data_IF_868454137761
#
_entry.id   IF_868454137761
#
_cell.length_a   1.000
_cell.length_b   1.000
_cell.length_c   1.000
_cell.angle_alpha   90.00
_cell.angle_beta   90.00
_cell.angle_gamma   90.00
#
_symmetry.space_group_name_H-M   'P 1'
#
loop_
_entity.id
_entity.type
_entity.pdbx_description
1 polymer ?
#
# COMPACT_ATOMS: atom_id res chain seq x y z
N UNK A 1 -0.88 -36.11 31.08
CA UNK A 1 -0.94 -36.02 29.72
C UNK A 1 -0.36 -35.41 28.83
N UNK A 2 0.16 -34.53 28.45
CA UNK A 2 1.16 -33.67 27.42
C UNK A 2 1.79 -34.06 27.75
N UNK A 3 2.89 -34.38 28.91
CA UNK A 3 4.44 -35.32 28.90
C UNK A 3 4.39 -36.70 27.98
N UNK A 4 3.25 -37.19 28.68
CA UNK A 4 3.28 -38.60 27.58
C UNK A 4 3.07 -38.53 26.09
N UNK A 5 1.85 -37.50 25.89
CA UNK A 5 2.17 -37.27 24.36
C UNK A 5 3.47 -36.90 23.81
N UNK A 6 4.52 -35.98 24.56
CA UNK A 6 5.96 -35.85 23.94
C UNK A 6 6.56 -36.85 24.02
N UNK A 7 6.85 -37.76 24.89
CA UNK A 7 7.49 -39.12 24.85
C UNK A 7 6.62 -40.09 23.79
N UNK A 8 5.54 -40.19 23.83
CA UNK A 8 5.18 -40.79 22.79
C UNK A 8 5.59 -40.47 20.83
N UNK A 9 4.85 -39.39 20.55
CA UNK A 9 5.35 -38.80 19.56
C UNK A 9 7.40 -39.01 19.06
N UNK A 10 8.05 -38.43 20.18
CA UNK A 10 9.37 -38.97 19.96
C UNK A 10 9.95 -40.51 20.06
N UNK A 11 9.03 -40.95 20.53
CA UNK A 11 9.34 -42.58 20.30
C UNK A 11 8.64 -42.96 18.59
N UNK A 12 7.84 -42.61 18.34
CA UNK A 12 7.10 -42.54 16.90
C UNK A 12 7.63 -41.57 15.66
N UNK A 13 9.11 -40.83 16.48
CA UNK A 13 9.69 -39.74 15.25
C UNK A 13 9.83 -39.99 14.07
N UNK A 14 10.00 -41.42 13.84
CA UNK A 14 10.74 -41.80 12.38
C UNK A 14 8.94 -41.79 11.59
N UNK A 15 8.05 -42.43 12.01
CA UNK A 15 6.63 -42.59 11.53
C UNK A 15 6.15 -41.16 11.15
N UNK A 16 6.24 -40.14 12.67
CA UNK A 16 6.35 -38.65 12.63
C UNK A 16 7.06 -37.56 11.38
N UNK A 17 8.11 -37.83 10.99
CA UNK A 17 9.13 -37.14 10.75
C UNK A 17 8.14 -36.31 9.47
N UNK A 18 7.67 -36.87 8.69
CA UNK A 18 7.12 -36.10 7.41
C UNK A 18 6.02 -35.07 7.48
N UNK A 19 5.19 -35.63 8.69
CA UNK A 19 3.92 -34.94 9.17
C UNK A 19 4.74 -33.42 9.56
N UNK A 20 5.61 -33.79 10.63
CA UNK A 20 6.54 -32.29 11.05
C UNK A 20 6.75 -31.61 10.42
N UNK A 21 7.52 -31.99 9.43
CA UNK A 21 8.48 -31.67 7.97
C UNK A 21 7.00 -30.57 7.26
N UNK A 22 6.14 -31.63 7.25
CA UNK A 22 5.07 -30.65 6.24
C UNK A 22 4.52 -29.58 7.26
N UNK A 23 4.22 -29.79 8.62
CA UNK A 23 3.47 -28.77 9.15
C UNK A 23 4.77 -27.87 9.29
N UNK A 24 5.94 -27.85 9.77
CA UNK A 24 7.01 -26.61 9.14
C UNK A 24 6.78 -25.93 8.18
N UNK A 25 6.94 -26.42 6.97
CA UNK A 25 6.82 -25.64 5.82
C UNK A 25 5.43 -24.81 6.03
N UNK A 26 4.04 -25.82 6.16
CA UNK A 26 2.67 -24.91 6.40
C UNK A 26 2.70 -23.18 7.48
N UNK A 27 3.68 -23.76 8.57
CA UNK A 27 3.89 -22.97 9.57
C UNK A 27 4.56 -22.02 8.90
N UNK A 28 5.10 -21.37 8.57
CA UNK A 28 6.31 -20.86 7.33
C UNK A 28 5.68 -20.25 6.52
N UNK A 29 4.86 -20.84 5.47
CA UNK A 29 3.89 -20.33 4.78
C UNK A 29 2.73 -19.59 5.40
N UNK A 30 2.22 -19.97 6.46
CA UNK A 30 1.27 -18.71 6.95
C UNK A 30 1.93 -17.90 7.47
N UNK A 31 3.24 -18.05 8.74
CA UNK A 31 3.71 -17.08 9.03
C UNK A 31 4.01 -15.63 8.11
N UNK A 32 4.32 -15.80 6.75
CA UNK A 32 5.02 -15.24 5.46
C UNK A 32 4.02 -14.55 4.98
N UNK A 33 2.42 -14.71 4.73
CA UNK A 33 1.25 -14.50 4.48
C UNK A 33 0.65 -13.63 5.58
N UNK A 34 0.82 -13.88 6.74
CA UNK A 34 0.17 -12.94 7.40
C UNK A 34 1.20 -12.25 7.98
N UNK A 35 2.36 -11.87 7.69
CA UNK A 35 3.17 -11.15 7.45
C UNK A 35 2.83 -9.96 6.17
N UNK A 36 2.38 -10.56 5.50
CA UNK A 36 2.19 -9.69 3.77
C UNK A 36 1.42 -9.25 4.54
N UNK A 37 -0.03 -10.03 4.62
CA UNK A 37 -0.87 -9.16 4.77
C UNK A 37 -0.98 -7.92 5.84
N UNK A 38 -0.31 -8.32 6.97
CA UNK A 38 -0.24 -7.07 7.84
C UNK A 38 0.54 -5.71 7.47
N UNK A 39 1.61 -5.99 6.37
CA UNK A 39 2.26 -4.48 5.81
C UNK A 39 1.33 -4.34 4.79
N UNK A 40 0.40 -4.60 3.91
CA UNK A 40 -0.88 -4.50 3.75
C UNK A 40 -1.70 -3.51 3.87
N UNK A 41 -2.13 -4.57 5.32
CA UNK A 41 -3.28 -3.64 5.94
C UNK A 41 -3.15 -2.76 6.30
N UNK A 42 -1.78 -2.45 7.14
CA UNK A 42 -1.11 -1.37 7.89
C UNK A 42 -1.31 -0.37 7.36
N UNK A 43 -0.56 -0.81 6.32
CA UNK A 43 -0.50 0.80 5.23
C UNK A 43 -1.75 1.45 4.41
N UNK A 44 -2.46 0.52 4.50
CA UNK A 44 -3.63 0.56 3.86
C UNK A 44 -4.81 1.47 4.89
N UNK A 45 -4.43 1.45 5.92
CA UNK A 45 -5.22 2.04 7.05
C UNK A 45 -4.54 3.33 7.50
N UNK A 46 -3.25 3.50 7.25
CA UNK A 46 -2.83 4.82 7.57
C UNK A 46 -3.20 6.25 6.84
N UNK A 47 -3.64 6.90 7.22
CA UNK A 47 -3.92 8.34 6.70
C UNK A 47 -3.00 8.87 5.44
N UNK A 48 -3.79 9.02 4.14
CA UNK A 48 -2.96 9.65 2.77
C UNK A 48 -2.05 11.00 3.07
N UNK A 49 -2.66 11.40 3.75
CA UNK A 49 -1.30 13.11 3.80
C UNK A 49 -2.73 14.23 2.68
N UNK A 50 -3.66 13.43 1.52
CA UNK A 50 -3.89 14.06 0.90
C UNK A 50 -5.87 13.78 0.76
N UNK A 51 -7.11 14.39 0.32
CA UNK A 51 -8.11 14.60 -0.02
C UNK A 51 -8.35 14.62 -1.14
N UNK A 52 -8.82 13.29 -2.16
CA UNK A 52 -9.37 13.64 -3.44
C UNK A 52 -10.88 13.49 -3.78
N UNK A 53 -11.56 13.70 -2.45
CA UNK A 53 -13.24 13.90 -3.15
C UNK A 53 -13.63 14.73 -3.83
N UNK A 54 -14.19 14.81 -4.53
CA UNK A 54 -14.66 15.99 -5.25
C UNK A 54 -13.71 16.84 -6.30
N UNK A 55 -12.58 16.11 -6.72
CA UNK A 55 -11.40 16.17 -7.39
C UNK A 55 -11.07 15.24 -8.54
N UNK A 56 -10.35 16.15 -9.75
CA UNK A 56 -10.63 16.07 -11.62
C UNK A 56 -8.98 16.36 -11.66
N UNK A 57 -9.00 15.62 -12.65
CA UNK A 57 -7.20 15.83 -13.15
C UNK A 57 -7.96 15.73 -14.75
N UNK A 58 -7.01 17.18 -15.33
CA UNK A 58 -7.42 17.19 -16.77
C UNK A 58 -5.82 17.59 -17.41
N UNK A 59 -6.44 16.80 -18.31
CA UNK A 59 -4.85 16.53 -19.10
C UNK A 59 -5.28 17.29 -20.46
N UNK A 60 -4.17 18.12 -21.12
CA UNK A 60 -3.57 18.63 -21.84
C UNK A 60 -3.05 18.10 -23.02
N UNK A 61 -3.69 18.53 -24.39
CA UNK A 61 -2.97 18.04 -25.77
C UNK A 61 -2.90 19.64 -26.44
N UNK A 62 -2.23 19.29 -27.67
CA UNK A 62 -2.00 19.79 -28.48
C UNK A 62 -2.46 19.46 -29.95
N UNK A 63 -3.25 20.32 -30.52
CA UNK A 63 -3.84 20.11 -31.92
C UNK A 63 -2.48 19.57 -32.61
N UNK A 64 -2.39 18.68 -33.45
CA UNK A 64 -1.81 18.24 -34.61
C UNK A 64 -1.74 19.67 -35.70
N UNK A 65 -0.71 19.89 -36.42
CA UNK A 65 -0.21 20.60 -37.39
C UNK A 65 -1.58 20.21 -38.95
N UNK A 66 -1.93 19.29 -39.10
CA UNK A 66 -3.04 18.61 -40.11
C UNK A 66 -4.51 18.72 -39.39
N UNK A 67 -4.95 19.21 -37.93
CA UNK A 67 -5.99 19.50 -37.36
C UNK A 67 -6.71 20.39 -38.36
N UNK A 68 -8.37 20.45 -38.79
CA UNK A 68 -8.83 21.23 -39.40
C UNK A 68 -8.87 22.76 -38.44
N UNK A 69 -8.77 22.95 -37.21
CA UNK A 69 -8.69 23.99 -36.17
C UNK A 69 -7.46 24.89 -36.00
N UNK A 70 -6.10 24.28 -36.81
CA UNK A 70 -5.06 24.21 -36.27
C UNK A 70 -4.80 25.80 -36.20
N UNK A 71 -4.29 26.42 -35.66
CA UNK A 71 -3.88 27.73 -35.89
C UNK A 71 -1.96 27.85 -36.10
N UNK A 72 -1.78 28.32 -37.55
CA UNK A 72 -0.30 28.52 -37.78
C UNK A 72 0.17 29.04 -36.41
N UNK A 73 1.47 28.94 -36.18
CA UNK A 73 2.48 29.29 -34.81
C UNK A 73 2.70 30.79 -35.01
N UNK A 74 2.92 31.33 -36.13
CA UNK A 74 3.11 32.58 -36.40
C UNK A 74 1.68 33.58 -36.35
N UNK A 75 0.55 33.10 -36.97
CA UNK A 75 -0.38 33.46 -36.13
C UNK A 75 -0.83 33.67 -34.72
N UNK A 76 -0.13 33.01 -33.97
CA UNK A 76 -0.62 33.25 -32.45
C UNK A 76 0.64 33.93 -32.10
N UNK A 77 -0.42 35.08 -30.92
CA UNK A 77 0.55 36.15 -30.76
C UNK A 77 1.20 35.76 -29.34
N UNK A 78 0.40 35.19 -28.30
CA UNK A 78 0.83 34.48 -27.41
C UNK A 78 1.66 33.51 -26.98
N UNK A 79 2.40 33.54 -26.06
CA UNK A 79 3.29 32.26 -26.06
C UNK A 79 2.24 30.86 -25.08
N UNK A 80 3.17 29.52 -25.79
CA UNK A 80 2.24 28.50 -24.99
C UNK A 80 1.81 28.83 -23.41
N UNK A 81 2.68 29.37 -22.81
CA UNK A 81 2.58 29.77 -21.15
C UNK A 81 0.97 30.65 -21.03
N UNK A 82 1.50 31.87 -21.97
CA UNK A 82 -0.01 32.41 -21.70
C UNK A 82 -1.49 31.71 -22.10
N UNK A 83 -1.62 30.89 -23.55
CA UNK A 83 -2.27 30.16 -23.78
C UNK A 83 -2.70 29.33 -22.33
N UNK A 84 -2.60 28.63 -21.35
CA UNK A 84 -2.44 27.82 -20.26
C UNK A 84 -2.72 28.50 -19.30
N UNK A 85 -2.05 29.89 -18.89
CA UNK A 85 -2.71 30.89 -17.77
C UNK A 85 -4.28 30.60 -18.46
N UNK A 86 -4.32 31.74 -19.80
CA UNK A 86 -5.85 31.90 -19.74
C UNK A 86 -6.64 30.97 -19.62
N UNK A 87 -6.51 29.69 -19.76
CA UNK A 87 -7.36 27.87 -19.89
C UNK A 87 -7.54 28.02 -18.36
N UNK A 88 -6.40 28.32 -17.66
CA UNK A 88 -6.58 28.04 -15.92
C UNK A 88 -7.51 29.11 -15.66
N UNK A 89 -7.38 30.24 -16.12
CA UNK A 89 -8.22 31.64 -15.35
C UNK A 89 -10.27 31.52 -15.72
N UNK A 90 -10.35 30.95 -17.32
CA UNK A 90 -11.21 30.01 -17.22
C UNK A 90 -12.09 29.38 -16.58
N UNK A 91 -11.07 28.19 -15.78
CA UNK A 91 -11.57 26.79 -15.48
C UNK A 91 -12.17 27.57 -13.77
N UNK A 92 -11.04 28.31 -13.43
CA UNK A 92 -10.94 29.00 -12.52
C UNK A 92 -12.41 29.66 -11.98
N UNK A 93 -13.16 30.57 -13.29
CA UNK A 93 -14.17 31.45 -13.33
C UNK A 93 -15.70 30.15 -13.26
N UNK A 94 -15.18 29.30 -13.63
CA UNK A 94 -16.38 27.94 -13.73
C UNK A 94 -16.84 28.05 -12.01
N UNK A 95 -18.53 28.48 -12.36
CA UNK A 95 -18.96 28.44 -10.90
C UNK A 95 -18.67 27.27 -10.20
N UNK A 96 -18.95 25.84 -10.42
CA UNK A 96 -18.79 24.98 -9.33
C UNK A 96 -17.21 24.88 -9.24
N UNK A 97 -16.43 25.25 -10.03
CA UNK A 97 -14.95 25.41 -9.35
C UNK A 97 -14.61 25.74 -7.97
N UNK A 98 -14.09 25.26 -7.10
CA UNK A 98 -13.81 25.58 -5.86
C UNK A 98 -12.28 25.89 -5.69
N UNK A 99 -11.17 25.16 -6.34
CA UNK A 99 -10.34 25.67 -6.72
C UNK A 99 -9.36 25.32 -8.07
N UNK A 100 -8.10 25.86 -8.94
CA UNK A 100 -7.84 24.77 -9.66
C UNK A 100 -5.99 24.96 -9.60
N UNK A 101 -4.98 24.04 -9.63
CA UNK A 101 -3.67 24.24 -9.59
C UNK A 101 -3.13 23.54 -10.98
N UNK A 102 -1.79 24.24 -10.98
CA UNK A 102 -1.01 23.26 -12.04
C UNK A 102 -0.30 22.21 -11.18
N UNK A 103 -0.16 21.30 -11.73
CA UNK A 103 1.03 20.60 -11.19
C UNK A 103 2.47 19.70 -11.81
N UNK A 104 2.81 18.98 -11.88
CA UNK A 104 3.87 18.71 -12.69
C UNK A 104 4.08 17.03 -12.26
N UNK A 105 3.23 16.30 -13.15
CA UNK A 105 3.55 14.66 -12.61
C UNK A 105 3.12 14.42 -11.16
N UNK A 106 2.33 15.72 -10.47
CA UNK A 106 2.57 15.21 -8.52
C UNK A 106 1.20 15.31 -8.64
N UNK A 107 -0.20 15.36 -8.98
CA UNK A 107 -1.28 14.66 -9.14
C UNK A 107 -1.05 13.70 -8.39
N UNK A 108 -2.37 13.37 -7.20
CA UNK A 108 -2.32 11.92 -6.59
C UNK A 108 -2.62 10.86 -7.88
N UNK A 109 -2.08 9.23 -7.43
CA UNK A 109 -2.54 8.48 -8.40
C UNK A 109 -1.63 8.88 -9.70
N UNK A 110 -1.21 9.73 -9.94
CA UNK A 110 -0.23 10.13 -11.31
C UNK A 110 0.79 8.52 -11.51
N UNK A 111 0.87 8.38 -12.85
CA UNK A 111 1.94 7.00 -12.78
C UNK A 111 3.46 7.94 -12.45
N UNK A 112 3.44 9.25 -13.05
CA UNK A 112 4.86 10.00 -13.17
C UNK A 112 5.31 10.02 -12.50
N UNK A 113 6.64 10.93 -12.29
CA UNK A 113 7.14 11.49 -10.88
C UNK A 113 8.63 11.63 -11.70
N UNK A 114 9.24 12.81 -10.57
CA UNK A 114 10.26 13.44 -10.08
C UNK A 114 10.69 13.19 -9.30
N UNK A 115 12.01 12.58 -9.19
CA UNK A 115 12.84 12.77 -7.90
C UNK A 115 14.29 13.50 -8.22
N UNK A 116 14.33 14.59 -6.73
CA UNK A 116 15.56 15.38 -6.41
C UNK A 116 15.81 14.75 -5.16
N UNK A 117 17.36 15.23 -5.00
CA UNK A 117 18.01 14.98 -3.80
C UNK A 117 18.23 16.88 -3.21
N UNK A 118 17.68 16.74 -1.65
CA UNK A 118 18.40 17.86 -1.08
C UNK A 118 19.33 18.06 -0.28
N UNK A 119 20.19 19.18 -0.10
CA UNK A 119 21.23 19.34 0.23
C UNK A 119 21.55 20.34 2.09
N UNK A 120 22.10 20.25 2.56
CA UNK A 120 21.61 21.44 3.59
C UNK A 120 23.20 21.04 4.17
N UNK A 121 24.19 21.92 4.38
CA UNK A 121 25.72 21.92 4.74
C UNK A 121 26.28 20.71 3.62
N UNK A 122 26.38 19.75 4.78
CA UNK A 122 27.01 18.25 4.71
C UNK A 122 26.02 16.78 4.55
N UNK A 123 24.86 17.11 4.81
CA UNK A 123 23.75 16.42 5.24
C UNK A 123 23.69 16.83 3.32
N UNK A 124 23.19 15.39 2.83
CA UNK A 124 22.11 15.51 1.87
C UNK A 124 21.42 14.00 1.24
N UNK A 125 20.12 14.29 1.26
CA UNK A 125 18.98 13.52 1.18
C UNK A 125 19.35 12.45 0.11
N UNK A 126 18.79 11.39 -0.04
CA UNK A 126 18.66 10.27 -0.99
C UNK A 126 17.36 11.22 -2.11
N UNK A 127 17.47 10.40 -3.15
CA UNK A 127 16.29 10.85 -4.30
C UNK A 127 14.95 10.99 -3.72
N UNK A 128 15.00 12.00 -3.20
CA UNK A 128 12.90 12.35 -2.66
C UNK A 128 12.45 12.65 -3.71
N UNK A 129 10.96 12.17 -3.55
CA UNK A 129 9.99 12.80 -4.45
C UNK A 129 9.89 14.61 -4.72
N UNK A 130 10.00 14.44 -6.17
CA UNK A 130 9.89 16.36 -6.11
C UNK A 130 8.19 16.56 -6.66
N UNK A 131 7.62 17.27 -5.99
CA UNK A 131 6.44 18.07 -6.59
C UNK A 131 6.20 19.11 -6.67
N UNK A 132 6.82 19.29 -8.03
CA UNK A 132 6.43 20.69 -8.63
C UNK A 132 5.28 21.51 -8.57
N UNK A 133 4.33 22.23 -7.72
CA UNK A 133 3.02 22.63 -7.47
C UNK A 133 2.85 24.21 -7.85
N UNK A 134 1.71 24.70 -7.99
CA UNK A 134 1.26 25.96 -7.54
C UNK A 134 0.68 25.94 -6.41
N UNK A 135 0.64 27.23 -6.01
CA UNK A 135 0.01 27.49 -4.37
C UNK A 135 -0.78 26.83 -4.41
N UNK A 136 -2.17 27.31 -5.06
CA UNK A 136 -3.18 26.60 -4.90
C UNK A 136 -3.72 25.33 -4.92
N UNK A 137 -2.86 24.56 -5.08
CA UNK A 137 -2.47 22.80 -5.11
C UNK A 137 -3.04 22.18 -3.79
N UNK A 138 -2.61 23.05 -2.73
CA UNK A 138 -2.56 22.37 -0.93
C UNK A 138 -4.23 22.22 -0.89
N UNK A 139 -4.97 23.83 -1.57
CA UNK A 139 -6.13 23.62 -1.42
C UNK A 139 -7.47 22.92 -2.30
N UNK A 140 -6.55 22.58 -3.41
CA UNK A 140 -7.35 21.03 -4.40
C UNK A 140 -7.02 19.93 -3.47
N UNK A 141 -6.45 19.48 -2.91
CA UNK A 141 -6.14 18.22 -2.32
C UNK A 141 -6.32 18.45 -0.66
N UNK A 142 -6.26 19.37 -0.37
CA UNK A 142 -7.12 20.02 1.56
C UNK A 142 -5.51 19.26 2.15
N UNK A 143 -4.37 19.43 1.75
CA UNK A 143 -3.12 19.13 1.85
C UNK A 143 -2.75 20.44 3.48
N UNK A 144 -2.13 19.57 4.25
CA UNK A 144 -1.73 20.58 5.69
C UNK A 144 -0.67 20.40 6.14
N UNK A 145 -0.28 21.12 6.94
CA UNK A 145 0.93 21.26 7.54
C UNK A 145 0.88 20.08 8.52
N UNK A 146 2.30 20.05 9.33
CA UNK A 146 2.47 18.42 10.01
C UNK A 146 1.74 18.85 11.56
N UNK A 147 1.14 20.40 11.93
CA UNK A 147 0.28 20.59 12.83
C UNK A 147 -1.25 20.79 12.69
N UNK A 148 -1.67 20.49 11.34
CA UNK A 148 -3.23 19.92 11.34
C UNK A 148 -3.66 21.49 10.52
N UNK A 149 -2.39 22.68 10.04
CA UNK A 149 -3.23 23.98 9.97
C UNK A 149 -3.13 24.11 8.15
N UNK A 150 -3.51 24.82 7.46
CA UNK A 150 -3.80 25.18 6.38
C UNK A 150 -2.47 25.76 5.70
N UNK A 151 -2.09 24.77 4.74
CA UNK A 151 -0.69 25.69 3.98
C UNK A 151 -0.96 26.79 2.96
N UNK A 152 -0.20 28.10 3.71
CA UNK A 152 -0.26 29.65 2.91
C UNK A 152 0.91 29.32 2.59
N UNK A 153 0.82 29.93 1.13
CA UNK A 153 2.02 30.54 0.33
C UNK A 153 2.12 32.17 0.13
N UNK A 154 2.79 32.76 0.70
CA UNK A 154 2.98 33.76 0.13
C UNK A 154 3.69 34.58 -1.12
N UNK A 155 3.35 34.70 -1.82
CA UNK A 155 3.86 35.59 -3.16
C UNK A 155 5.24 35.82 -2.32
N UNK A 156 6.51 35.81 -2.72
CA UNK A 156 7.12 36.11 -2.24
C UNK A 156 9.16 36.18 -4.04
N UNK A 157 9.33 37.10 -3.54
CA UNK A 157 10.48 37.01 -4.70
C UNK A 157 11.67 35.58 -4.91
N UNK A 158 11.51 34.90 -3.51
CA UNK A 158 12.25 33.74 -3.25
C UNK A 158 11.32 32.57 -3.71
N UNK A 159 12.83 31.22 -4.01
CA UNK A 159 12.10 30.15 -4.47
C UNK A 159 11.87 29.84 -2.70
N UNK A 160 10.38 28.75 -2.86
CA UNK A 160 9.69 28.61 -1.32
C UNK A 160 9.75 26.97 -1.59
N UNK A 161 9.83 26.10 -0.39
CA UNK A 161 10.05 25.06 -0.32
C UNK A 161 9.15 24.34 0.66
N UNK A 162 8.14 23.75 0.21
CA UNK A 162 7.87 22.64 1.69
C UNK A 162 8.13 21.39 1.53
N UNK A 163 8.78 20.94 3.15
CA UNK A 163 9.14 19.73 2.91
C UNK A 163 8.00 18.51 4.24
N UNK A 164 8.45 17.11 3.90
CA UNK A 164 7.73 16.39 4.72
C UNK A 164 8.54 16.29 6.02
N UNK A 165 7.78 15.93 7.20
CA UNK A 165 8.44 15.83 8.76
C UNK A 165 9.88 15.13 7.93
N UNK A 166 9.89 13.54 7.73
CA UNK A 166 10.93 12.88 7.81
C UNK A 166 11.95 13.25 7.06
N UNK A 167 11.79 14.11 6.28
CA UNK A 167 13.15 15.48 4.88
C UNK A 167 13.10 16.62 6.16
N UNK A 168 12.41 17.14 6.77
CA UNK A 168 12.94 18.14 7.57
C UNK A 168 13.84 17.76 9.09
N UNK A 169 13.28 16.57 9.47
CA UNK A 169 13.51 15.59 10.66
C UNK A 169 15.74 15.14 10.16
N UNK A 170 15.42 14.70 9.04
CA UNK A 170 16.63 14.26 8.21
C UNK A 170 17.59 15.63 8.01
N UNK A 171 17.47 16.66 7.66
CA UNK A 171 18.01 18.24 7.37
C UNK A 171 18.47 18.74 8.38
N UNK A 172 17.27 18.97 9.32
CA UNK A 172 17.39 19.94 10.52
C UNK A 172 17.53 19.22 11.88
N UNK A 173 17.38 17.78 12.22
CA UNK A 173 17.10 17.55 13.24
C UNK A 173 15.54 17.74 14.29
N UNK A 174 14.75 18.63 13.38
CA UNK A 174 13.33 18.46 13.60
C UNK A 174 12.43 19.43 12.74
N UNK A 175 11.60 19.31 12.77
CA UNK A 175 9.84 19.62 11.71
C UNK A 175 10.48 21.21 12.13
N UNK A 176 10.56 21.98 13.32
CA UNK A 176 10.01 23.20 13.69
C UNK A 176 11.74 23.85 13.67
N UNK A 177 12.61 23.30 13.35
CA UNK A 177 14.24 23.84 13.42
C UNK A 177 14.30 23.91 11.23
N UNK A 178 13.56 23.67 10.48
CA UNK A 178 13.75 23.84 9.03
C UNK A 178 12.66 24.65 9.01
N UNK A 179 11.81 25.36 9.49
CA UNK A 179 10.96 26.61 8.96
C UNK A 179 11.32 27.39 8.81
N UNK A 180 11.63 28.28 7.97
CA UNK A 180 12.88 29.81 7.77
C UNK A 180 14.05 29.29 7.57
N UNK A 181 14.73 28.11 7.49
CA UNK A 181 15.85 27.93 6.78
C UNK A 181 15.83 27.88 5.27
N UNK A 182 17.16 27.65 5.05
CA UNK A 182 17.34 27.49 3.18
C UNK A 182 17.97 25.85 2.76
N UNK A 183 16.93 25.44 1.77
CA UNK A 183 17.93 24.22 1.46
C UNK A 183 18.45 24.19 -0.18
N UNK A 184 19.23 23.55 -0.62
CA UNK A 184 19.61 23.40 -1.74
C UNK A 184 19.67 22.82 -2.67
N UNK A 185 19.40 22.83 -3.69
CA UNK A 185 19.68 21.32 -4.61
C UNK A 185 21.39 21.02 -4.72
N UNK A 186 22.02 19.47 -5.04
CA UNK A 186 22.95 19.32 -5.02
C UNK A 186 23.38 20.22 -7.02
N UNK A 187 24.74 20.19 -6.38
CA UNK A 187 25.14 20.90 -7.91
C UNK A 187 25.33 20.15 -9.44
N UNK A 188 25.52 18.89 -8.64
CA UNK A 188 25.60 17.59 -9.91
C UNK A 188 23.93 17.17 -10.37
N UNK A 189 22.96 18.00 -9.77
CA UNK A 189 21.67 17.35 -10.49
C UNK A 189 21.14 19.12 -11.17
N UNK A 190 21.74 19.87 -11.70
CA UNK A 190 21.39 21.11 -12.96
C UNK A 190 20.68 21.54 -12.22
N UNK A 191 20.22 21.90 -11.48
CA UNK A 191 18.88 22.67 -11.21
C UNK A 191 19.58 23.82 -10.73
N UNK A 192 20.68 24.24 -10.24
CA UNK A 192 21.14 25.58 -9.58
C UNK A 192 21.91 25.62 -8.03
N UNK A 193 22.16 26.76 -8.11
CA UNK A 193 22.67 26.72 -6.31
C UNK A 193 21.34 27.71 -5.75
N UNK A 194 20.96 28.21 -6.23
CA UNK A 194 20.08 29.23 -5.49
C UNK A 194 19.57 28.62 -4.37
N UNK A 195 19.20 29.32 -3.30
CA UNK A 195 18.72 29.01 -1.96
C UNK A 195 17.07 29.14 -2.04
N UNK A 196 16.52 27.71 -1.53
CA UNK A 196 14.99 27.11 -1.76
C UNK A 196 14.46 27.35 0.00
N UNK A 197 13.75 28.64 0.33
CA UNK A 197 13.25 28.88 1.73
C UNK A 197 12.39 28.25 2.00
N UNK A 198 12.52 27.23 2.97
CA UNK A 198 11.78 25.97 3.82
C UNK A 198 10.83 27.11 4.37
N UNK A 199 9.20 27.37 3.59
CA UNK A 199 7.84 27.89 4.28
C UNK A 199 7.44 27.62 5.34
N UNK A 200 7.42 25.55 5.07
CA UNK A 200 6.51 24.95 6.50
C UNK A 200 6.87 23.76 6.05
N UNK A 201 6.21 22.39 7.05
CA UNK A 201 6.61 21.03 6.64
C UNK A 201 5.06 20.82 6.68
N UNK A 202 4.74 19.86 6.02
CA UNK A 202 3.41 19.39 5.29
C UNK A 202 2.82 17.72 6.48
N UNK A 203 1.97 17.80 6.22
CA UNK A 203 1.74 16.18 7.08
C UNK A 203 2.74 15.09 6.11
N UNK A 204 2.56 14.12 6.72
CA UNK A 204 3.18 12.75 6.17
C UNK A 204 2.21 12.36 4.61
N UNK A 205 2.67 12.12 4.00
CA UNK A 205 2.24 12.25 2.64
C UNK A 205 2.62 10.35 2.42
N UNK A 206 1.96 9.88 1.45
CA UNK A 206 1.49 8.50 0.84
C UNK A 206 1.59 8.56 -0.70
N UNK A 207 2.30 7.73 -1.45
CA UNK A 207 1.82 8.01 -2.97
C UNK A 207 0.72 6.80 -3.50
N UNK A 208 0.07 6.21 -2.52
CA UNK A 208 -1.15 5.26 -2.99
C UNK A 208 -1.15 4.99 -1.62
N UNK A 209 -2.19 3.63 -1.27
CA UNK A 209 -2.98 3.21 0.09
C UNK A 209 -1.82 2.37 0.55
N UNK A 210 -1.06 1.21 -0.53
CA UNK A 210 -0.69 0.31 -0.09
C UNK A 210 0.98 0.22 -0.19
N UNK A 211 1.22 1.94 -0.25
CA UNK A 211 3.07 2.42 -0.20
C UNK A 211 2.61 2.66 1.17
N UNK A 212 4.34 3.02 1.79
CA UNK A 212 4.77 3.52 2.72
C UNK A 212 4.91 5.06 2.75
N UNK A 213 4.63 5.89 4.38
CA UNK A 213 5.31 7.21 3.60
C UNK A 213 6.64 7.74 2.93
N UNK A 214 6.35 7.74 1.73
CA UNK A 214 7.61 8.61 0.78
C UNK A 214 8.10 10.05 1.25
N UNK A 215 9.30 10.18 2.01
CA UNK A 215 10.06 11.43 1.59
C UNK A 215 9.78 12.23 0.61
N UNK A 216 9.05 13.15 0.77
CA UNK A 216 9.30 14.65 0.00
C UNK A 216 8.85 15.70 0.12
N UNK A 217 8.77 17.21 -1.08
CA UNK A 217 9.26 18.36 -0.92
C UNK A 217 8.24 18.67 -1.96
N UNK A 218 7.94 19.95 -1.62
CA UNK A 218 6.80 20.20 -2.49
C UNK A 218 7.67 22.01 -3.29
N UNK A 219 8.15 21.84 -4.25
CA UNK A 219 8.22 22.68 -4.94
C UNK A 219 7.46 24.07 -5.59
N UNK A 220 7.48 25.24 -5.11
CA UNK A 220 6.06 25.98 -5.15
C UNK A 220 6.65 26.62 -6.54
N UNK A 221 5.85 26.43 -7.78
CA UNK A 221 6.05 27.44 -9.26
C UNK A 221 5.28 28.50 -8.81
N UNK A 222 5.90 29.52 -9.41
CA UNK A 222 5.06 31.06 -9.16
C UNK A 222 4.95 31.11 -11.26
N UNK A 223 4.32 32.19 -11.77
CA UNK A 223 4.15 32.29 -12.40
C UNK A 223 5.31 32.64 -13.77
N UNK A 224 6.01 33.42 -12.80
CA UNK A 224 7.68 33.77 -13.42
C UNK A 224 8.77 32.08 -13.53
N UNK A 225 8.39 31.25 -12.57
CA UNK A 225 8.86 29.77 -13.33
C UNK A 225 8.28 28.73 -14.25
N UNK A 226 6.83 28.79 -13.95
CA UNK A 226 6.08 28.24 -15.35
C UNK A 226 6.81 29.08 -16.62
N UNK A 227 6.75 30.28 -16.57
CA UNK A 227 7.38 30.83 -17.91
C UNK A 227 8.15 30.76 -18.00
N UNK A 228 9.65 30.27 -17.22
CA UNK A 228 11.05 29.88 -17.72
C UNK A 228 11.00 28.41 -18.04
N UNK A 229 10.54 27.87 -17.39
CA UNK A 229 9.93 26.20 -17.44
C UNK A 229 9.58 26.32 -19.03
N UNK A 230 8.80 27.00 -19.30
CA UNK A 230 7.72 26.84 -20.56
C UNK A 230 8.41 27.10 -22.12
N UNK A 231 9.87 27.65 -21.84
CA UNK A 231 11.20 28.01 -22.98
C UNK A 231 11.50 26.88 -23.00
N UNK A 232 11.42 25.48 -22.45
CA UNK A 232 12.47 24.56 -22.64
C UNK A 232 11.35 23.25 -22.62
N UNK A 233 10.17 23.42 -22.66
CA UNK A 233 9.62 22.17 -22.25
C UNK A 233 7.93 22.43 -22.86
N UNK A 234 7.17 21.24 -23.17
CA UNK A 234 6.12 21.37 -23.93
C UNK A 234 4.94 21.57 -22.58
N UNK A 235 4.01 22.44 -22.53
CA UNK A 235 3.09 23.29 -21.54
C UNK A 235 2.27 21.92 -21.23
N UNK A 236 2.23 20.92 -22.61
CA UNK A 236 1.11 19.61 -22.67
C UNK A 236 1.86 18.33 -21.37
N UNK A 237 2.81 18.87 -20.51
CA UNK A 237 3.31 17.87 -19.58
C UNK A 237 2.48 18.08 -18.08
N UNK A 238 1.95 19.44 -18.07
CA UNK A 238 1.21 19.74 -16.97
C UNK A 238 0.21 19.22 -16.50
N UNK A 239 -0.26 18.58 -15.40
CA UNK A 239 -1.56 18.07 -15.47
C UNK A 239 -2.42 19.86 -14.16
N UNK A 240 -3.68 19.68 -15.05
CA UNK A 240 -4.28 20.92 -14.00
C UNK A 240 -5.35 19.97 -13.06
N UNK A 241 -4.97 20.20 -11.80
CA UNK A 241 -5.76 19.88 -10.87
C UNK A 241 -7.21 20.47 -10.30
N UNK A 242 -8.18 20.42 -10.44
CA UNK A 242 -9.28 20.77 -9.73
C UNK A 242 -10.12 20.05 -8.74
N UNK A 243 -10.75 21.29 -7.59
CA UNK A 243 -11.71 20.46 -6.27
C UNK A 243 -13.09 21.49 -7.10
N UNK A 244 -13.99 20.53 -7.08
CA UNK A 244 -15.51 21.18 -7.24
C UNK A 244 -16.17 21.19 -5.89
N UNK A 245 -17.23 21.95 -5.76
CA UNK A 245 -17.87 22.30 -4.46
C UNK A 245 -18.69 20.84 -4.32
N UNK A 246 -19.39 20.97 -3.02
CA UNK A 246 -19.80 19.34 -2.67
C UNK A 246 -21.11 19.79 -3.14
N UNK A 247 -21.47 18.49 -3.63
CA UNK A 247 -23.29 18.88 -4.43
C UNK A 247 -23.28 18.60 -6.07
N UNK A 248 -21.77 19.27 -6.64
CA UNK A 248 -21.65 19.74 -8.20
C UNK A 248 -20.90 18.18 -8.71
N UNK A 249 -20.25 17.29 -7.79
CA UNK A 249 -19.74 16.50 -8.64
C UNK A 249 -20.06 15.27 -9.19
N UNK A 250 -21.84 15.04 -9.01
CA UNK A 250 -22.33 14.09 -9.75
C UNK A 250 -22.15 14.32 -11.10
N UNK A 251 -22.54 15.49 -11.16
CA UNK A 251 -22.75 15.83 -12.94
C UNK A 251 -21.91 16.79 -13.21
N UNK A 252 -20.83 16.86 -12.65
CA UNK A 252 -19.78 17.39 -13.16
C UNK A 252 -18.40 17.46 -14.55
N UNK A 253 -18.82 16.34 -14.52
CA UNK A 253 -17.72 15.82 -15.61
C UNK A 253 -18.55 16.14 -16.99
N UNK A 254 -20.11 15.59 -17.10
CA UNK A 254 -20.46 15.94 -18.24
C UNK A 254 -21.27 17.29 -18.64
N UNK A 255 -21.67 17.87 -17.43
CA UNK A 255 -21.75 19.42 -17.53
C UNK A 255 -20.92 20.32 -17.78
N UNK A 256 -19.21 20.29 -17.52
CA UNK A 256 -18.52 21.16 -17.42
C UNK A 256 -17.73 20.91 -18.89
N UNK A 257 -17.81 19.69 -19.66
CA UNK A 257 -17.27 19.34 -21.46
C UNK A 257 -18.20 19.98 -22.07
N UNK A 258 -19.62 19.56 -21.71
CA UNK A 258 -20.74 20.11 -22.38
C UNK A 258 -20.41 21.94 -22.39
N UNK A 259 -20.68 22.60 -21.19
CA UNK A 259 -21.19 24.00 -21.27
C UNK A 259 -19.40 24.22 -21.90
N UNK A 260 -18.18 23.67 -21.53
CA UNK A 260 -16.75 24.54 -21.83
C UNK A 260 -16.79 24.19 -22.95
N UNK A 261 -16.71 23.13 -23.54
CA UNK A 261 -16.12 22.50 -25.02
C UNK A 261 -15.32 23.95 -26.00
N UNK A 262 -16.01 24.50 -25.87
CA UNK A 262 -15.20 25.74 -27.11
C UNK A 262 -14.40 26.76 -25.96
N UNK A 263 -14.59 26.57 -24.41
CA UNK A 263 -14.04 27.67 -23.80
C UNK A 263 -12.83 26.98 -23.04
N UNK A 264 -12.65 25.28 -23.60
CA UNK A 264 -11.69 24.48 -22.87
C UNK A 264 -10.56 24.82 -24.08
N UNK A 265 -10.46 25.12 -25.15
CA UNK A 265 -9.44 25.41 -26.09
C UNK A 265 -8.61 26.92 -26.25
N UNK A 266 -7.37 27.04 -25.92
CA UNK A 266 -6.79 28.15 -26.35
C UNK A 266 -5.79 27.92 -27.50
N UNK A 267 -5.79 28.75 -28.42
CA UNK A 267 -5.03 28.52 -29.51
C UNK A 267 -5.24 26.95 -30.23
N UNK A 268 -3.93 26.55 -30.31
CA UNK A 268 -4.06 25.00 -30.51
C UNK A 268 -3.84 24.05 -29.14
N UNK A 269 -3.75 24.53 -27.73
CA UNK A 269 -3.85 24.05 -26.25
C UNK A 269 -5.20 23.69 -25.90
N UNK A 270 -6.04 22.46 -25.87
CA UNK A 270 -7.08 21.93 -25.69
C UNK A 270 -7.08 20.91 -24.43
N UNK A 271 -7.79 20.70 -23.47
CA UNK A 271 -8.49 19.65 -22.42
C UNK A 271 -8.91 18.72 -23.16
N UNK A 272 -8.28 17.20 -23.01
CA UNK A 272 -8.72 16.55 -24.05
C UNK A 272 -8.83 15.30 -23.48
N UNK A 273 -8.77 15.33 -21.75
CA UNK A 273 -9.82 14.85 -21.05
C UNK A 273 -9.83 15.14 -19.55
N UNK A 274 -11.17 15.02 -18.86
CA UNK A 274 -11.85 15.09 -17.23
C UNK A 274 -11.78 14.14 -16.65
N UNK A 275 -10.53 13.79 -15.86
CA UNK A 275 -10.75 12.53 -14.91
C UNK A 275 -11.24 12.35 -13.60
N UNK A 276 -12.05 12.08 -12.74
CA UNK A 276 -12.35 11.76 -11.69
C UNK A 276 -11.17 11.38 -10.83
N UNK A 277 -10.17 12.07 -9.87
CA UNK A 277 -9.51 11.48 -8.81
C UNK A 277 -9.65 10.17 -8.62
N UNK A 278 -11.51 9.81 -8.12
CA UNK A 278 -11.39 8.49 -7.64
C UNK A 278 -11.25 7.60 -8.53
N UNK A 279 -11.46 7.99 -10.05
CA UNK A 279 -11.56 6.69 -11.23
C UNK A 279 -9.84 6.49 -10.99
N UNK A 280 -9.09 7.97 -11.39
CA UNK A 280 -7.20 7.51 -11.04
C UNK A 280 -6.57 6.30 -9.40
N UNK A 281 -7.42 6.63 -8.89
CA UNK A 281 -7.22 5.62 -7.67
C UNK A 281 -7.66 4.12 -7.98
N UNK A 282 -8.82 4.36 -8.50
CA UNK A 282 -9.12 3.03 -8.60
C UNK A 282 -8.43 2.16 -10.04
N UNK A 283 -7.45 2.86 -10.86
CA UNK A 283 -7.42 1.90 -11.70
C UNK A 283 -5.97 1.37 -11.29
N UNK A 284 -5.17 2.68 -10.53
CA UNK A 284 -4.04 2.52 -9.86
C UNK A 284 -4.32 0.94 -8.60
N UNK A 285 -5.10 1.28 -7.94
CA UNK A 285 -5.60 0.00 -6.26
C UNK A 285 -5.41 -0.95 -6.89
N UNK A 286 -6.61 -0.42 -7.70
CA UNK A 286 -7.06 -1.72 -8.40
C UNK A 286 -6.45 -2.66 -9.50
N UNK A 287 -5.51 -2.02 -9.57
CA UNK A 287 -4.22 -2.45 -10.59
C UNK A 287 -3.23 -3.25 -9.18
N UNK A 288 -3.06 -2.61 -7.98
CA UNK A 288 -1.93 -3.29 -6.72
C UNK A 288 -3.02 -4.67 -6.33
N UNK A 289 -4.72 -4.19 -6.26
CA UNK A 289 -5.02 -5.67 -5.86
C UNK A 289 -5.64 -6.35 -6.38
N UNK A 290 -5.53 -6.46 -8.11
CA UNK A 290 -5.32 -7.40 -9.16
C UNK A 290 -4.60 -8.06 -9.04
N UNK A 291 -3.28 -7.78 -9.26
CA UNK A 291 -1.82 -8.14 -9.76
C UNK A 291 -1.23 -9.04 -8.59
N UNK A 292 -0.96 -8.11 -7.51
CA UNK A 292 -0.22 -8.35 -6.21
C UNK A 292 -1.12 -9.44 -4.90
N UNK A 293 -2.44 -8.39 -4.63
CA UNK A 293 -3.37 -9.27 -3.35
C UNK A 293 -3.91 -10.08 -4.14
N UNK A 294 -5.04 -10.37 -4.63
CA UNK A 294 -5.74 -11.14 -5.15
C UNK A 294 -4.94 -12.92 -5.42
N UNK A 295 -3.96 -12.85 -6.25
CA UNK A 295 -3.47 -13.99 -6.75
C UNK A 295 -2.29 -14.84 -5.31
N UNK A 296 -2.08 -13.79 -4.58
CA UNK A 296 -1.66 -14.54 -3.24
C UNK A 296 -3.00 -14.73 -2.43
N UNK A 297 -4.32 -14.05 -2.36
CA UNK A 297 -4.81 -15.05 -1.64
C UNK A 297 -5.83 -16.34 -1.66
N UNK A 298 -5.51 -15.97 -3.41
CA UNK A 298 -5.97 -17.70 -4.12
C UNK A 298 -4.27 -18.67 -3.55
N UNK A 299 -3.81 -18.27 -3.43
CA UNK A 299 -2.45 -19.29 -3.34
C UNK A 299 -2.67 -19.81 -1.79
N UNK A 300 -3.15 -18.51 -0.82
CA UNK A 300 -3.04 -18.89 0.53
C UNK A 300 -4.53 -19.97 0.69
N UNK A 301 -5.59 -19.92 -0.07
CA UNK A 301 -6.62 -20.71 -0.10
C UNK A 301 -6.23 -22.10 -0.51
N UNK A 302 -5.69 -21.88 -1.50
CA UNK A 302 -5.05 -23.73 -2.25
C UNK A 302 -4.35 -23.92 -0.84
N UNK A 303 -3.07 -23.54 -0.64
CA UNK A 303 -2.62 -24.34 0.60
C UNK A 303 -3.32 -24.93 1.55
N UNK A 304 -4.43 -23.96 2.29
CA UNK A 304 -5.11 -24.07 3.84
C UNK A 304 -6.05 -25.21 3.23
N UNK A 305 -6.49 -25.24 1.65
CA UNK A 305 -7.10 -26.84 1.23
C UNK A 305 -6.69 -27.68 1.24
N UNK A 306 -5.11 -27.60 0.74
CA UNK A 306 -3.80 -28.88 0.49
C UNK A 306 -3.69 -29.29 1.72
N UNK A 307 -3.11 -28.34 2.54
CA UNK A 307 -2.86 -28.47 4.22
C UNK A 307 -4.10 -29.33 5.12
N UNK A 308 -4.93 -28.89 5.01
CA UNK A 308 -6.62 -29.25 5.90
C UNK A 308 -6.50 -31.12 5.01
N UNK A 309 -6.55 -31.17 3.75
CA UNK A 309 -6.70 -32.86 3.30
C UNK A 309 -5.07 -33.18 3.83
N UNK A 310 -3.92 -32.85 3.69
CA UNK A 310 -3.20 -33.49 4.56
C UNK A 310 -3.39 -34.14 6.05
N UNK A 311 -3.43 -32.90 6.82
CA UNK A 311 -3.82 -33.52 8.38
C UNK A 311 -4.86 -34.37 8.24
N UNK A 312 -6.38 -34.08 7.51
CA UNK A 312 -7.34 -35.25 7.41
C UNK A 312 -7.08 -36.34 7.29
N UNK A 313 -6.26 -36.70 6.04
CA UNK A 313 -6.03 -38.19 5.72
C UNK A 313 -4.86 -38.19 6.99
N UNK A 314 -3.65 -37.90 7.50
CA UNK A 314 -3.23 -38.64 8.04
C UNK A 314 -3.68 -39.05 9.38
N UNK A 315 -4.72 -37.87 9.98
CA UNK A 315 -5.53 -38.45 11.26
C UNK A 315 -6.78 -39.63 10.99
N UNK A 316 -7.05 -39.37 9.52
CA UNK A 316 -8.22 -40.39 9.27
C UNK A 316 -6.94 -42.12 9.29
N UNK A 317 -6.12 -42.22 8.64
CA UNK A 317 -5.12 -43.27 8.80
C UNK A 317 -4.43 -43.84 10.21
N UNK A 318 -4.23 -43.13 10.64
CA UNK A 318 -3.92 -43.05 12.39
C UNK A 318 -4.98 -43.50 13.21
N UNK A 319 -5.92 -43.37 12.57
CA UNK A 319 -7.10 -43.34 13.41
C UNK A 319 -8.10 -44.95 12.84
N UNK A 320 -7.59 -44.98 11.76
CA UNK A 320 -7.89 -46.33 11.49
C UNK A 320 -6.92 -47.42 11.87
N UNK A 321 -5.49 -47.00 12.21
CA UNK A 321 -4.51 -47.96 12.74
C UNK A 321 -4.61 -48.22 14.42
N UNK A 322 -4.86 -47.52 14.72
CA UNK A 322 -5.19 -47.56 16.42
C UNK A 322 -6.19 -47.75 17.11
N UNK A 323 -7.73 -48.18 15.77
CA UNK A 323 -8.57 -48.67 16.73
C UNK A 323 -8.82 -49.43 17.44
N UNK A 324 -8.32 -50.66 17.32
CA UNK A 324 -7.86 -51.81 18.76
C UNK A 324 -7.67 -50.97 20.09
N UNK A 325 -6.22 -50.21 19.96
CA UNK A 325 -6.63 -49.27 21.50
C UNK A 325 -7.49 -48.01 21.81
N UNK A 326 -8.20 -47.24 20.86
CA UNK A 326 -9.15 -46.56 21.32
C UNK A 326 -10.40 -47.53 21.75
N UNK A 327 -10.67 -48.21 20.90
CA UNK A 327 -11.57 -49.93 21.82
C UNK A 327 -11.15 -49.72 22.81
N UNK A 328 -10.34 -50.25 23.54
CA UNK A 328 -9.57 -50.96 24.98
C UNK A 328 -9.69 -49.81 25.54
N UNK A 329 -9.12 -48.32 25.22
CA UNK A 329 -9.14 -47.14 26.01
C UNK A 329 -10.42 -47.33 26.65
N UNK A 330 -12.05 -47.32 25.57
CA UNK A 330 -13.33 -47.19 26.00
C UNK A 330 -13.76 -48.35 26.73
N UNK A 331 -13.37 -48.99 26.71
CA UNK A 331 -13.79 -50.63 27.44
C UNK A 331 -13.24 -50.34 28.79
N UNK A 332 -12.17 -49.47 29.67
CA UNK A 332 -11.73 -49.49 30.54
C UNK A 332 -11.78 -47.85 31.38
N UNK A 333 -13.07 -47.69 30.14
CA UNK A 333 -14.06 -46.29 31.01
C UNK A 333 -13.09 -44.99 30.38
N UNK A 334 -12.72 -44.97 29.41
CA UNK A 334 -12.77 -43.44 28.44
C UNK A 334 -13.74 -42.88 27.87
N UNK A 335 -14.40 -42.08 27.95
CA UNK A 335 -15.74 -40.81 27.70
C UNK A 335 -15.24 -40.61 26.24
N UNK A 336 -16.14 -40.54 25.37
CA UNK A 336 -15.98 -39.94 24.11
C UNK A 336 -15.23 -38.86 23.75
N UNK A 337 -15.90 -38.34 24.69
CA UNK A 337 -14.95 -36.60 24.62
C UNK A 337 -13.86 -36.84 24.83
N UNK A 338 -13.09 -37.54 25.98
CA UNK A 338 -11.81 -37.58 26.24
C UNK A 338 -10.78 -38.15 25.03
N UNK A 339 -11.15 -38.96 24.36
CA UNK A 339 -10.49 -39.70 22.82
C UNK A 339 -10.84 -38.83 21.90
N UNK A 340 -11.73 -37.91 21.60
CA UNK A 340 -11.70 -36.20 20.69
C UNK A 340 -10.82 -35.37 21.05
N UNK A 341 -10.30 -35.16 22.72
CA UNK A 341 -9.48 -34.57 23.26
C UNK A 341 -7.93 -34.54 22.50
N UNK A 342 -7.53 -36.03 23.23
CA UNK A 342 -6.75 -36.87 23.25
C UNK A 342 -5.93 -36.55 21.74
N UNK A 343 -6.69 -36.95 20.47
CA UNK A 343 -6.16 -37.08 19.56
C UNK A 343 -6.47 -35.30 19.13
N UNK A 344 -7.15 -34.23 19.27
CA UNK A 344 -6.56 -32.76 19.11
C UNK A 344 -5.40 -32.28 19.81
N UNK A 345 -5.14 -32.93 20.73
CA UNK A 345 -3.96 -32.27 21.80
C UNK A 345 -2.47 -33.12 21.07
N UNK A 346 -2.79 -34.53 20.71
CA UNK A 346 -1.70 -35.04 19.75
C UNK A 346 -1.09 -34.25 18.20
N UNK A 347 -2.58 -33.52 17.56
CA UNK A 347 -2.25 -32.59 16.66
C UNK A 347 -1.46 -31.58 17.16
N UNK A 348 -1.87 -31.03 17.93
CA UNK A 348 -1.50 -29.45 18.66
C UNK A 348 0.14 -29.54 19.24
N UNK A 349 -0.08 -30.93 19.58
CA UNK A 349 1.93 -31.08 20.32
C UNK A 349 2.56 -31.64 18.53
N UNK A 350 2.12 -31.97 17.82
CA UNK A 350 2.97 -32.26 16.74
C UNK A 350 3.31 -30.68 15.98
N UNK A 351 1.66 -29.83 16.11
CA UNK A 351 2.31 -28.40 15.52
C UNK A 351 2.95 -27.58 16.57
N UNK A 352 3.29 -27.93 17.73
CA UNK A 352 4.05 -26.96 18.59
C UNK A 352 6.11 -27.53 18.28
N UNK A 353 5.95 -28.50 18.16
CA UNK A 353 7.55 -28.96 17.17
C UNK A 353 7.61 -28.15 16.14
N UNK A 354 6.60 -27.62 15.46
CA UNK A 354 7.00 -27.22 14.03
C UNK A 354 7.13 -25.33 13.90
N UNK A 355 6.81 -25.03 15.10
CA UNK A 355 6.83 -23.43 15.07
C UNK A 355 8.18 -23.12 15.45
N UNK A 356 8.83 -23.69 16.63
CA UNK A 356 10.43 -23.01 16.56
C UNK A 356 11.33 -23.07 15.26
N UNK A 357 11.41 -24.39 14.60
CA UNK A 357 12.10 -24.18 13.20
C UNK A 357 11.64 -23.29 12.06
N UNK A 358 10.25 -23.12 11.66
CA UNK A 358 9.81 -22.06 11.37
C UNK A 358 9.86 -20.38 11.75
N UNK A 359 9.87 -20.21 12.40
CA UNK A 359 9.90 -19.13 13.03
C UNK A 359 11.37 -18.57 13.11
N UNK A 360 12.42 -19.65 13.53
CA UNK A 360 13.93 -19.30 13.24
C UNK A 360 13.87 -18.54 11.50
N UNK A 361 12.96 -19.50 10.56
CA UNK A 361 13.61 -19.09 9.21
C UNK A 361 12.95 -17.83 8.81
N UNK A 362 11.27 -17.89 9.14
CA UNK A 362 10.97 -16.61 9.12
C UNK A 362 11.34 -15.57 9.74
N UNK A 363 11.87 -15.58 11.15
CA UNK A 363 13.09 -13.90 11.77
C UNK A 363 14.33 -13.53 10.30
N UNK A 364 14.86 -15.25 10.37
CA UNK A 364 16.20 -14.54 8.92
C UNK A 364 16.03 -14.50 7.85
N UNK A 365 14.85 -14.71 7.33
CA UNK A 365 14.27 -13.71 6.08
C UNK A 365 13.63 -12.03 6.39
N UNK A 366 12.87 -11.86 7.56
CA UNK A 366 13.08 -10.51 7.99
C UNK A 366 14.43 -10.16 8.11
N UNK A 367 15.29 -10.44 8.29
CA UNK A 367 16.58 -9.87 8.72
C UNK A 367 17.38 -9.90 7.43
N UNK A 368 17.51 -10.75 6.66
CA UNK A 368 18.02 -11.25 5.57
C UNK A 368 17.57 -9.57 4.51
N UNK A 369 16.39 -9.28 4.67
CA UNK A 369 15.16 -8.35 3.85
C UNK A 369 15.06 -8.67 2.61
N UNK A 370 14.64 -10.22 2.51
CA UNK A 370 13.92 -11.10 1.89
C UNK A 370 12.33 -10.74 1.87
N UNK A 371 11.66 -9.92 3.15
CA UNK A 371 10.25 -9.56 2.87
C UNK A 371 10.10 -8.21 2.79
N UNK A 372 8.99 -7.94 2.43
CA UNK A 372 8.66 -6.11 2.37
C UNK A 372 9.34 -5.24 3.73
N UNK A 373 10.18 -5.06 3.70
CA UNK A 373 10.85 -4.70 5.11
C UNK A 373 10.96 -3.15 4.53
N UNK A 374 11.13 -2.76 3.71
CA UNK A 374 10.84 -1.26 2.91
C UNK A 374 9.45 -0.47 2.98
N UNK A 375 8.73 -1.41 2.84
CA UNK A 375 7.04 -1.02 3.39
C UNK A 375 6.78 -0.73 4.89
N UNK A 376 7.00 -1.88 5.38
CA UNK A 376 6.79 -1.61 6.75
C UNK A 376 8.13 -1.95 7.49
N UNK A 377 8.99 -1.36 8.49
CA UNK A 377 10.70 -1.41 9.35
C UNK A 377 9.82 -2.93 10.24
N UNK A 378 11.27 -3.88 10.46
CA UNK A 378 11.10 -4.54 11.43
C UNK A 378 10.75 -3.90 12.52
N UNK A 379 9.35 -4.59 13.29
CA UNK A 379 9.07 -4.05 14.68
C UNK A 379 8.41 -5.77 15.29
N UNK A 380 8.84 -5.29 16.38
CA UNK A 380 8.05 -6.34 17.41
C UNK A 380 6.51 -6.97 17.36
N UNK A 381 5.45 -5.11 17.43
CA UNK A 381 4.75 -5.80 16.61
C UNK A 381 3.97 -6.59 15.68
N UNK A 382 4.98 -6.49 14.42
CA UNK A 382 4.69 -6.71 13.23
C UNK A 382 5.08 -8.63 13.30
N UNK A 383 6.30 -8.66 14.06
CA UNK A 383 6.61 -10.57 14.38
C UNK A 383 5.21 -10.88 15.38
N UNK A 384 5.27 -10.09 16.10
CA UNK A 384 3.69 -10.68 17.24
C UNK A 384 2.61 -10.92 16.19
N UNK A 385 2.14 -10.15 15.60
CA UNK A 385 0.80 -10.47 14.77
C UNK A 385 0.94 -11.09 13.60
N UNK A 386 2.17 -11.31 13.13
CA UNK A 386 2.50 -12.15 12.19
C UNK A 386 1.77 -13.60 12.77
N UNK A 387 2.96 -13.81 14.17
CA UNK A 387 3.12 -15.26 14.81
C UNK A 387 1.65 -15.56 15.39
N UNK A 388 0.93 -14.47 15.90
CA UNK A 388 -0.52 -14.77 16.49
C UNK A 388 -1.42 -15.17 15.26
N UNK A 389 -1.39 -14.66 14.55
CA UNK A 389 -2.45 -15.12 13.06
C UNK A 389 -2.44 -16.41 12.58
N UNK A 390 -0.95 -16.63 12.34
CA UNK A 390 -0.20 -17.88 11.90
C UNK A 390 -0.34 -18.97 12.89
N UNK A 391 -0.44 -19.09 14.17
CA UNK A 391 -1.26 -19.71 15.23
C UNK A 391 -2.69 -20.09 15.22
N UNK A 392 -3.10 -19.16 14.81
CA UNK A 392 -4.77 -19.31 15.25
C UNK A 392 -5.19 -19.56 14.15
N UNK A 393 -4.37 -19.53 13.01
CA UNK A 393 -5.06 -20.45 11.92
C UNK A 393 -4.44 -21.80 12.13
N UNK A 394 -3.12 -21.99 12.33
CA UNK A 394 -2.40 -23.41 11.74
C UNK A 394 -4.05 -24.08 12.99
N UNK A 395 -4.06 -23.80 14.36
CA UNK A 395 -4.62 -24.36 15.11
C UNK A 395 -6.24 -24.61 14.43
N UNK A 396 -6.74 -23.60 13.69
CA UNK A 396 -8.22 -24.13 13.26
C UNK A 396 -7.97 -25.17 12.00
N UNK A 397 -6.92 -25.17 11.64
CA UNK A 397 -6.50 -25.62 10.45
C UNK A 397 -6.70 -27.48 11.19
N UNK A 398 -6.26 -27.46 11.90
CA UNK A 398 -5.76 -28.81 12.97
C UNK A 398 -7.34 -29.59 13.65
N UNK A 399 -7.57 -28.82 14.22
CA UNK A 399 -9.00 -28.77 15.23
C UNK A 399 -9.86 -29.52 13.73
N UNK A 400 -10.25 -28.57 12.92
CA UNK A 400 -10.99 -28.59 12.37
C UNK A 400 -10.85 -30.07 11.01
N UNK A 401 -9.22 -30.44 10.34
CA UNK A 401 -8.93 -32.06 9.86
C UNK A 401 -8.97 -33.23 10.67
N UNK A 402 -9.22 -32.78 12.51
CA UNK A 402 -8.55 -34.04 13.52
C UNK A 402 -10.21 -34.35 13.66
N UNK A 403 -11.50 -33.31 13.95
CA UNK A 403 -12.68 -33.05 14.02
C UNK A 403 -13.41 -34.19 14.07
N UNK A 404 -13.75 -34.64 12.42
CA UNK A 404 -14.23 -35.24 11.99
C UNK A 404 -13.77 -37.26 12.05
N UNK A 405 -12.28 -37.56 12.16
CA UNK A 405 -11.92 -38.74 12.47
C UNK A 405 -11.84 -39.24 13.30
N UNK A 406 -11.68 -37.66 14.53
CA UNK A 406 -11.85 -38.25 16.33
C UNK A 406 -13.34 -39.03 16.43
N UNK A 407 -14.11 -37.81 16.08
CA UNK A 407 -15.67 -38.41 15.73
C UNK A 407 -16.32 -39.47 15.79
N UNK A 408 -15.15 -40.12 14.33
CA UNK A 408 -15.98 -41.68 13.93
C UNK A 408 -14.93 -42.85 14.87
N UNK A 409 -13.87 -42.15 15.41
CA UNK A 409 -13.18 -43.06 16.31
C UNK A 409 -13.84 -43.17 17.14
N UNK A 410 -14.63 -41.97 17.63
CA UNK A 410 -15.39 -42.47 19.36
C UNK A 410 -17.01 -42.75 19.02
N UNK A 411 -17.14 -43.16 18.09
CA UNK A 411 -18.46 -43.88 17.76
C UNK A 411 -18.37 -45.04 17.43
N UNK A 412 -17.07 -45.72 17.71
CA UNK A 412 -17.21 -47.15 17.36
C UNK A 412 -16.94 -47.69 18.82
N UNK A 413 -18.50 -49.34 18.29
CA UNK A 413 -18.49 -49.54 19.23
C UNK A 413 -17.36 -50.88 19.90
N UNK A 414 -16.88 -50.62 21.06
CA UNK A 414 -15.77 -51.74 21.69
C UNK A 414 -15.55 -53.15 21.38
N UNK A 415 -16.87 -53.62 21.41
CA UNK A 415 -17.06 -55.27 20.73
C UNK A 415 -16.26 -54.99 19.24
N UNK A 416 -16.66 -54.10 18.67
CA UNK A 416 -16.30 -53.95 16.28
C UNK A 416 -15.43 -53.50 17.19
N UNK A 417 -14.37 -53.22 17.80
CA UNK A 417 -13.06 -52.64 18.09
C UNK A 417 -11.86 -54.02 17.92
N UNK A 418 -12.54 -54.54 18.93
CA UNK A 418 -12.26 -55.66 19.18
C UNK A 418 -12.14 -57.36 17.93
N UNK A 419 -13.00 -56.99 17.57
CA UNK A 419 -13.01 -57.96 16.45
C UNK A 419 -12.61 -57.88 15.32
N UNK A 420 -11.83 -56.92 14.82
CA UNK A 420 -10.69 -56.30 13.63
C UNK A 420 -9.61 -57.38 13.95
N UNK A 421 -8.98 -58.29 14.42
CA UNK A 421 -8.01 -58.54 14.06
C UNK A 421 -8.24 -59.90 13.09
#
# INVERSE_FOLDING_TARGET
>A
MIKNLFKQIWIERRHNGWLILELIVVFLFLLLMSDFLYVRIKNYLEPKGFDIDNTYVLNLKALSPIAPNYVALDQIAQTPMESLLNLMDRIKLYPDVEAAAISFHSAPYSMGGVWASLKVDSITTKAIRDRSVTPSYFDVFRIRTADGKPIRVQESGQNQIILTPDVAEQLYGSTNAAIGRDVFFPEEGGRGTNPNRVIAVSSMMKRQEFFPYEGAFFEIITNSKLEDWSKNNDVTRVDICIRVKPGSAQHFQDNFQNEMDDRLRENNLYVASVTPSSKLREDVVGKEIRESILPMIYVVVFVLITVFLGVFGTFWLRTYQRRSEIGIRMVVGADKGKVRLHMILEGVCLMSLSIVPAFVVYINMLIGDVLDVWRVPVSIERVLIALVVALMVMILIIVAGILWPANRAASIQPVEALRAE
#
